data_IF_169848564867
#
_entry.id   IF_169848564867
#
_cell.length_a   1.000
_cell.length_b   1.000
_cell.length_c   1.000
_cell.angle_alpha   90.00
_cell.angle_beta   90.00
_cell.angle_gamma   90.00
#
_symmetry.space_group_name_H-M   'P 1'
#
loop_
_entity.id
_entity.type
_entity.pdbx_description
1 polymer ?
#
# COMPACT_ATOMS: atom_id res chain seq x y z
N UNK A 1 -6.03 -0.66 6.38
CA UNK A 1 -5.65 -0.79 5.27
C UNK A 1 -5.60 -2.00 4.67
N UNK A 2 -6.03 -2.95 3.75
CA UNK A 2 -6.01 -4.23 3.69
C UNK A 2 -7.04 -5.04 3.72
N UNK A 3 -7.70 -5.85 3.53
CA UNK A 3 -9.20 -6.47 3.85
C UNK A 3 -9.11 -7.22 4.89
N UNK A 4 -8.27 -7.99 5.51
CA UNK A 4 -7.86 -8.80 6.19
C UNK A 4 -6.30 -8.59 6.92
N UNK A 5 -5.03 -8.23 6.06
CA UNK A 5 -3.88 -7.69 6.57
C UNK A 5 -3.31 -7.51 4.80
N UNK A 6 -2.63 -6.39 5.67
CA UNK A 6 -1.61 -5.80 4.65
C UNK A 6 -0.50 -7.47 4.28
N UNK A 7 -0.61 -7.22 2.74
CA UNK A 7 0.67 -8.06 2.17
C UNK A 7 2.09 -7.51 2.57
N UNK A 8 3.12 -8.35 3.08
CA UNK A 8 4.08 -7.45 3.53
C UNK A 8 5.55 -8.66 2.87
N UNK A 9 5.75 -8.51 2.21
CA UNK A 9 7.04 -9.16 1.09
C UNK A 9 8.50 -8.67 1.54
N UNK A 10 9.50 -9.22 1.70
CA UNK A 10 11.11 -8.60 2.04
C UNK A 10 11.27 -7.97 0.61
N UNK A 11 12.58 -6.79 0.66
CA UNK A 11 13.06 -6.48 -0.60
C UNK A 11 14.42 -7.14 -0.18
N UNK A 12 15.57 -6.90 -1.34
CA UNK A 12 17.17 -7.22 -1.28
C UNK A 12 17.58 -6.67 -0.15
N UNK A 13 17.29 -5.14 -0.26
CA UNK A 13 17.62 -4.23 0.60
C UNK A 13 17.19 -4.27 2.08
N UNK A 14 18.36 -4.73 2.61
CA UNK A 14 17.87 -4.75 4.48
C UNK A 14 17.37 -3.89 4.91
N UNK A 15 16.54 -4.09 5.74
CA UNK A 15 15.45 -3.12 6.67
C UNK A 15 14.08 -2.98 5.66
N UNK A 16 14.26 -2.84 4.52
CA UNK A 16 12.65 -2.72 3.32
C UNK A 16 12.03 -3.91 3.69
N UNK A 17 10.76 -3.52 3.04
CA UNK A 17 9.99 -4.18 2.76
C UNK A 17 9.14 -3.98 1.61
N UNK A 18 8.02 -4.39 0.90
CA UNK A 18 6.85 -4.22 0.00
C UNK A 18 5.91 -4.39 0.61
N UNK A 19 5.16 -3.50 0.75
CA UNK A 19 3.81 -3.56 1.37
C UNK A 19 3.16 -3.64 0.50
N UNK A 20 1.91 -4.51 0.07
CA UNK A 20 0.71 -4.23 -0.33
C UNK A 20 -1.00 -4.19 0.43
N UNK A 21 -1.94 -3.20 0.23
CA UNK A 21 -2.93 -3.39 0.37
C UNK A 21 -4.50 -2.69 0.22
N UNK A 22 -5.23 -3.43 0.05
CA UNK A 22 -6.80 -2.44 -0.65
C UNK A 22 -6.60 -1.11 0.01
N UNK A 23 -7.12 -0.11 -0.97
CA UNK A 23 -7.50 0.76 0.48
C UNK A 23 -8.59 1.52 -0.43
N UNK A 24 -9.43 2.03 -0.09
CA UNK A 24 -10.57 3.06 -0.18
C UNK A 24 -10.27 3.59 -1.31
N UNK A 25 -10.57 4.33 -2.71
CA UNK A 25 -10.69 5.29 -3.98
C UNK A 25 -11.04 6.48 -3.21
N UNK A 26 -11.74 6.85 -2.19
CA UNK A 26 -11.84 8.25 -1.64
C UNK A 26 -10.86 8.16 -0.74
N UNK A 27 -10.05 9.00 -0.84
CA UNK A 27 -9.34 8.94 0.31
C UNK A 27 -7.82 8.77 -0.17
N UNK A 28 -7.55 7.87 -1.44
CA UNK A 28 -6.09 7.19 -1.55
C UNK A 28 -4.80 8.13 -2.10
N UNK A 29 -5.46 9.21 -1.89
CA UNK A 29 -4.37 10.57 -2.17
C UNK A 29 -3.63 11.00 -0.99
N UNK A 30 -4.72 11.20 0.36
CA UNK A 30 -3.79 11.14 1.82
C UNK A 30 -3.28 10.10 2.26
N UNK A 31 -3.82 9.23 2.13
CA UNK A 31 -2.86 7.83 2.50
C UNK A 31 -1.79 7.52 1.83
N UNK A 32 -1.56 8.09 0.40
CA UNK A 32 -0.25 8.62 0.13
C UNK A 32 1.13 9.09 0.50
N UNK A 33 -0.05 10.67 1.02
CA UNK A 33 0.86 11.59 1.57
C UNK A 33 1.40 11.10 2.78
N UNK A 34 0.53 10.43 3.68
CA UNK A 34 0.78 9.78 4.99
C UNK A 34 1.85 8.96 4.77
N UNK A 35 1.77 7.92 4.35
CA UNK A 35 2.91 6.87 3.51
C UNK A 35 4.22 7.60 3.40
N UNK A 36 4.25 8.75 2.67
CA UNK A 36 5.18 9.11 2.16
C UNK A 36 6.12 10.06 3.31
N UNK A 37 5.30 10.51 4.10
CA UNK A 37 4.88 11.11 5.10
C UNK A 37 5.99 10.60 6.36
N UNK A 38 5.81 9.00 6.68
CA UNK A 38 6.49 7.76 7.63
C UNK A 38 7.85 7.03 7.03
N UNK A 39 8.17 7.76 5.75
CA UNK A 39 9.40 7.44 4.50
C UNK A 39 9.07 5.91 4.07
N UNK A 40 7.59 6.09 3.48
CA UNK A 40 7.79 5.38 2.66
C UNK A 40 8.17 5.75 1.22
N UNK A 41 8.85 4.84 0.37
CA UNK A 41 9.13 5.41 -0.90
C UNK A 41 8.10 4.51 -2.10
N UNK A 42 8.39 4.99 -3.44
CA UNK A 42 7.86 4.37 -4.47
C UNK A 42 6.37 3.41 -4.23
N UNK A 43 5.75 4.76 -3.56
CA UNK A 43 4.14 4.20 -3.59
C UNK A 43 3.63 4.27 -4.90
N UNK A 44 2.70 3.36 -5.34
CA UNK A 44 1.94 2.90 -6.56
C UNK A 44 0.84 2.79 -5.76
N UNK A 45 -0.34 3.27 -6.63
CA UNK A 45 -2.09 3.18 -6.54
C UNK A 45 -2.49 2.30 -8.44
N UNK A 46 -2.92 0.98 -8.07
CA UNK A 46 -3.65 0.33 -8.78
C UNK A 46 -5.30 0.29 -8.83
N UNK A 47 -5.93 0.34 -10.32
CA UNK A 47 -6.91 0.46 -10.15
C UNK A 47 -7.29 -1.29 -9.70
N UNK A 48 -8.36 -1.69 -9.00
CA UNK A 48 -8.88 -3.07 -9.08
C UNK A 48 -10.08 -2.80 -9.60
N UNK A 49 -10.38 -3.67 -11.18
CA UNK A 49 -11.38 -4.06 -11.85
C UNK A 49 -12.37 -4.86 -11.14
N UNK A 50 -11.91 -5.92 -10.12
CA UNK A 50 -13.35 -6.57 -9.19
C UNK A 50 -12.32 -7.30 -8.12
N UNK A 51 -13.56 -7.10 -7.18
CA UNK A 51 -12.95 -7.94 -5.63
C UNK A 51 -14.29 -8.97 -5.42
N UNK A 52 -13.84 -9.88 -4.88
CA UNK A 52 -14.89 -10.48 -4.27
C UNK A 52 -14.56 -10.50 -2.98
N UNK A 53 -15.17 -10.57 -1.59
CA UNK A 53 -14.94 -10.37 -0.56
C UNK A 53 -15.35 -11.80 0.18
#
# INVERSE_FOLDING_TARGET
PGLESPTVSPLHHEGWVAVRAMVPTKGAQQVMDDLYGLGARAILTTAIHACRL
#
